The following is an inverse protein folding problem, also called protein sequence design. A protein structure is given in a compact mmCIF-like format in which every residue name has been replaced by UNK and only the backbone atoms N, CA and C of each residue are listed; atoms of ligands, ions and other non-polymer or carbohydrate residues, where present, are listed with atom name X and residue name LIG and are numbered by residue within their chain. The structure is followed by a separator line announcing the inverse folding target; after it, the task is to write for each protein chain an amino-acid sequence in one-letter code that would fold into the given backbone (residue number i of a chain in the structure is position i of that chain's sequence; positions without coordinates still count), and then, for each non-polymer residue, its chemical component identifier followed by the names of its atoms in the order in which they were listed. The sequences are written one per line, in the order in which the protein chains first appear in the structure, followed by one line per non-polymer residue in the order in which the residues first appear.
data_IF_407901725831
#
_entry.id   IF_407901725831
#
_cell.length_a   1.000
_cell.length_b   1.000
_cell.length_c   1.000
_cell.angle_alpha   90.00
_cell.angle_beta   90.00
_cell.angle_gamma   90.00
#
_symmetry.space_group_name_H-M   'P 1'
#
loop_
_entity.id
_entity.type
_entity.pdbx_description
1 polymer ?
#
# COMPACT_ATOMS: atom_id res chain seq x y z
N UNK A 1 -5.14 42.74 -2.26
CA UNK A 1 -6.07 41.03 -2.63
C UNK A 1 -5.06 40.00 -1.79
N UNK A 2 -5.77 40.06 -1.01
CA UNK A 2 -4.30 38.73 -0.16
C UNK A 2 -4.61 37.55 -0.87
N UNK A 3 -3.99 36.88 -1.30
CA UNK A 3 -3.75 35.81 -1.55
C UNK A 3 -4.31 34.04 -0.96
N UNK A 4 -5.34 33.76 -1.25
CA UNK A 4 -5.91 32.92 -0.19
C UNK A 4 -4.93 31.65 -0.62
N UNK A 5 -3.73 31.41 0.66
CA UNK A 5 -3.05 30.59 0.39
C UNK A 5 -3.98 29.58 1.16
N UNK A 6 -4.57 28.18 0.02
CA UNK A 6 -5.03 27.18 -0.38
C UNK A 6 -4.19 26.69 1.00
N UNK A 7 -4.84 26.29 2.41
CA UNK A 7 -3.51 25.23 3.31
C UNK A 7 -4.35 23.99 2.60
N UNK A 8 -3.72 23.36 2.00
CA UNK A 8 -3.77 22.28 1.95
C UNK A 8 -4.17 21.32 3.28
N UNK A 9 -4.78 19.70 2.86
CA UNK A 9 -5.48 19.34 3.85
C UNK A 9 -3.93 18.40 4.22
N UNK A 10 -3.42 17.69 5.08
CA UNK A 10 -2.61 16.70 5.19
C UNK A 10 -2.69 15.85 3.86
N UNK A 11 -3.46 15.11 3.85
CA UNK A 11 -4.66 13.98 2.77
C UNK A 11 -3.82 14.74 1.49
N UNK A 12 -4.24 16.25 1.10
CA UNK A 12 -3.97 16.47 0.01
C UNK A 12 -2.23 16.91 -0.01
N UNK A 13 -1.32 16.29 1.04
CA UNK A 13 0.07 16.12 0.84
C UNK A 13 0.71 14.86 0.86
N UNK A 14 -0.27 13.97 1.17
CA UNK A 14 0.30 12.76 1.11
C UNK A 14 0.15 11.60 0.06
N UNK A 15 1.05 10.87 -0.07
CA UNK A 15 0.80 9.65 -1.32
C UNK A 15 -0.15 8.73 -0.57
N UNK A 16 -1.28 8.48 -1.28
CA UNK A 16 -2.57 7.32 -1.04
C UNK A 16 -1.78 6.57 -1.95
N UNK A 17 -2.12 5.14 -1.18
CA UNK A 17 -2.01 3.87 -1.75
C UNK A 17 -3.41 2.72 -0.82
N UNK A 18 -4.02 2.25 -1.80
CA UNK A 18 -4.93 0.98 -2.00
C UNK A 18 -3.90 -0.24 -2.16
N UNK A 19 -3.93 -1.10 -1.23
CA UNK A 19 -3.42 -2.55 -1.95
C UNK A 19 -4.79 -3.69 -1.52
N UNK A 20 -4.64 -4.86 -2.35
CA UNK A 20 -5.82 -5.50 -2.31
C UNK A 20 -4.65 -6.76 -2.81
N UNK A 21 -5.23 -7.88 -2.60
CA UNK A 21 -4.74 -9.35 -2.72
C UNK A 21 -5.61 -10.26 -2.92
N UNK A 22 -5.50 -11.37 -4.27
CA UNK A 22 -6.08 -11.93 -4.71
C UNK A 22 -5.92 -13.50 -5.34
N UNK A 23 -6.28 -14.65 -4.53
CA UNK A 23 -5.91 -16.15 -4.79
C UNK A 23 -6.84 -16.82 -5.75
N UNK A 24 -5.90 -17.70 -6.99
CA UNK A 24 -6.87 -18.41 -7.55
C UNK A 24 -6.59 -20.10 -7.26
N UNK A 25 -6.80 -20.64 -8.05
CA UNK A 25 -6.51 -22.20 -7.95
C UNK A 25 -4.88 -22.31 -8.76
N UNK A 26 -4.67 -21.29 -9.95
CA UNK A 26 -3.46 -20.98 -10.31
C UNK A 26 -2.52 -20.43 -10.18
N UNK A 27 -2.75 -19.85 -8.86
CA UNK A 27 -2.16 -18.99 -8.37
C UNK A 27 -2.39 -17.68 -7.73
N UNK A 28 -1.60 -16.20 -7.16
CA UNK A 28 -2.23 -15.50 -6.57
C UNK A 28 -1.93 -13.99 -7.12
N UNK A 29 -2.49 -12.90 -7.15
CA UNK A 29 -1.88 -11.50 -7.71
C UNK A 29 -2.25 -10.50 -6.47
N UNK A 30 -1.70 -9.51 -6.32
CA UNK A 30 -2.49 -8.61 -5.79
C UNK A 30 -2.05 -7.11 -6.94
N UNK A 31 -2.92 -6.27 -6.11
CA UNK A 31 -2.86 -4.93 -7.04
C UNK A 31 -2.83 -3.97 -6.15
N UNK A 32 -2.40 -2.59 -6.77
CA UNK A 32 -1.98 -1.63 -5.50
C UNK A 32 -2.77 -0.06 -6.65
N UNK A 33 -3.37 0.30 -6.37
CA UNK A 33 -3.90 2.19 -7.00
C UNK A 33 -3.21 2.71 -6.02
N UNK A 34 -2.09 3.91 -6.42
CA UNK A 34 -1.86 4.84 -5.95
C UNK A 34 -2.01 5.81 -6.36
N UNK A 35 -2.38 7.10 -5.75
CA UNK A 35 -2.80 8.24 -5.75
C UNK A 35 -1.54 9.81 -5.51
N UNK A 36 -1.45 10.20 -6.38
CA UNK A 36 -0.33 11.53 -6.06
C UNK A 36 -0.52 12.44 -5.16
N UNK A 37 -0.34 12.70 -4.06
CA UNK A 37 -0.38 14.98 -3.75
C UNK A 37 -1.40 15.57 -4.65
N UNK A 38 -0.79 15.65 -5.98
CA UNK A 38 -1.62 15.89 -7.09
C UNK A 38 -3.05 15.76 -7.81
N UNK A 39 -3.28 14.49 -6.98
CA UNK A 39 -4.45 13.48 -7.38
C UNK A 39 -4.44 12.75 -8.66
N UNK A 40 -3.04 12.51 -9.13
CA UNK A 40 -2.90 11.47 -10.10
C UNK A 40 -2.56 10.15 -10.00
N UNK A 41 -3.80 9.41 -10.01
CA UNK A 41 -3.77 7.90 -10.15
C UNK A 41 -2.82 7.09 -10.90
N UNK A 42 -2.39 6.06 -10.00
CA UNK A 42 -1.19 4.90 -10.78
C UNK A 42 -1.92 3.40 -10.15
N UNK A 43 -2.47 3.11 -11.18
CA UNK A 43 -2.73 1.51 -11.37
C UNK A 43 -1.54 0.48 -11.29
N UNK A 44 -0.84 -0.20 -10.56
CA UNK A 44 0.15 -1.34 -10.57
C UNK A 44 -0.65 -3.12 -9.87
N UNK A 45 -0.37 -4.04 -10.71
CA UNK A 45 -0.92 -5.56 -10.62
C UNK A 45 0.50 -6.29 -10.66
N UNK A 46 0.16 -7.59 -10.01
CA UNK A 46 1.53 -8.03 -9.88
C UNK A 46 1.50 -9.59 -9.70
N UNK A 47 1.49 -10.72 -10.28
CA UNK A 47 0.92 -12.18 -10.17
C UNK A 47 1.90 -12.63 -9.62
N UNK A 48 1.68 -13.88 -9.02
CA UNK A 48 2.77 -14.57 -8.13
C UNK A 48 2.37 -16.23 -8.45
N UNK A 49 3.27 -16.82 -8.73
CA UNK A 49 2.90 -18.81 -8.81
C UNK A 49 2.96 -18.91 -7.31
N UNK A 50 2.74 -18.45 -6.33
CA UNK A 50 2.37 -19.52 -4.98
C UNK A 50 0.90 -19.05 -4.68
N UNK A 51 -0.27 -19.88 -3.59
CA UNK A 51 -0.88 -19.79 -3.55
C UNK A 51 -1.60 -19.01 -2.61
N UNK A 52 -1.26 -18.09 -2.27
CA UNK A 52 -1.90 -16.87 -0.91
C UNK A 52 -1.71 -15.58 -0.94
N UNK A 53 -2.86 -15.47 -0.73
CA UNK A 53 -3.50 -13.96 -0.84
C UNK A 53 -3.00 -12.92 0.38
N UNK A 54 -2.55 -13.33 1.20
CA UNK A 54 -2.07 -12.50 2.26
C UNK A 54 -0.39 -12.11 2.27
N UNK A 55 0.47 -13.36 1.43
CA UNK A 55 1.28 -12.55 1.26
C UNK A 55 1.77 -12.12 -0.34
N UNK A 56 0.04 -12.80 -1.57
CA UNK A 56 0.74 -11.32 -2.13
C UNK A 56 -0.24 -9.61 -1.87
N UNK A 57 -0.64 -9.91 -0.91
CA UNK A 57 -0.97 -8.15 -0.33
C UNK A 57 0.35 -7.56 0.23
N UNK A 58 1.10 -8.62 1.05
CA UNK A 58 2.11 -8.25 1.07
C UNK A 58 3.12 -7.90 0.18
N UNK A 59 3.20 -8.26 -0.84
CA UNK A 59 3.83 -7.97 -1.58
C UNK A 59 3.45 -6.78 -2.48
N UNK A 60 2.12 -6.45 -2.86
CA UNK A 60 1.43 -5.45 -2.92
C UNK A 60 1.79 -4.03 -2.24
N UNK A 61 2.01 -3.83 -1.37
CA UNK A 61 2.23 -2.96 0.18
C UNK A 61 4.15 -2.78 -0.32
N UNK A 62 4.88 -3.85 -0.24
CA UNK A 62 6.29 -3.65 -0.55
C UNK A 62 6.49 -2.63 -1.94
N UNK A 63 6.02 -2.91 -2.95
CA UNK A 63 5.45 -2.74 -4.09
C UNK A 63 4.93 -1.24 -3.85
N UNK A 64 4.13 -0.79 -3.68
CA UNK A 64 3.57 0.50 -3.76
C UNK A 64 4.37 1.22 -2.76
N UNK A 65 4.85 0.80 -1.47
CA UNK A 65 5.90 1.71 -1.31
C UNK A 65 7.22 2.18 -1.53
N UNK A 66 7.57 1.06 -2.13
CA UNK A 66 8.76 1.05 -3.22
C UNK A 66 8.56 2.12 -4.06
N UNK A 67 7.54 2.18 -4.81
CA UNK A 67 7.30 3.37 -5.92
C UNK A 67 7.45 4.42 -5.55
N UNK A 68 6.54 4.78 -4.58
CA UNK A 68 6.45 5.96 -3.34
C UNK A 68 7.60 6.83 -2.99
N UNK A 69 8.49 5.72 -2.91
CA UNK A 69 9.96 6.27 -2.26
C UNK A 69 10.62 7.11 -3.36
N UNK A 70 10.71 5.69 -4.32
CA UNK A 70 10.70 6.22 -5.51
C UNK A 70 10.50 7.40 -6.42
N UNK A 71 8.97 7.87 -6.23
CA UNK A 71 8.62 9.24 -6.27
C UNK A 71 8.87 10.30 -6.04
N UNK A 72 9.67 10.07 -4.34
CA UNK A 72 10.22 11.23 -3.51
C UNK A 72 8.85 11.37 -2.66
N UNK A 73 8.10 10.55 -2.03
CA UNK A 73 7.20 10.30 -0.66
C UNK A 73 7.99 10.70 0.52
N UNK A 74 7.10 11.99 1.06
CA UNK A 74 8.14 11.94 2.65
C UNK A 74 7.08 11.84 3.13
N UNK A 75 5.86 11.13 2.93
CA UNK A 75 4.66 10.83 3.66
C UNK A 75 3.54 10.28 3.00
N UNK A 76 3.16 9.12 3.26
CA UNK A 76 2.27 8.11 2.72
C UNK A 76 0.73 7.21 3.72
N UNK A 77 -0.35 6.78 3.07
CA UNK A 77 -1.18 6.59 3.50
C UNK A 77 -1.54 5.12 2.67
N UNK A 78 -1.38 3.99 3.47
CA UNK A 78 -1.41 3.31 3.18
C UNK A 78 -2.86 2.58 3.55
N UNK A 79 -4.11 2.02 3.18
CA UNK A 79 -5.17 1.68 2.89
C UNK A 79 -5.07 0.15 2.74
N UNK A 80 -5.44 -1.18 3.29
CA UNK A 80 -5.64 -3.06 3.17
C UNK A 80 -7.00 -2.79 3.92
N UNK A 81 -7.51 -3.92 3.72
CA UNK A 81 -8.55 -4.57 3.57
C UNK A 81 -8.12 -5.63 4.83
N UNK A 82 -6.98 -6.00 4.74
CA UNK A 82 -6.34 -6.86 5.50
C UNK A 82 -5.84 -6.63 6.87
N UNK A 83 -6.80 -7.17 7.86
CA UNK A 83 -6.67 -6.84 8.92
C UNK A 83 -5.02 -7.17 10.07
N UNK A 84 -4.88 -8.48 9.20
CA UNK A 84 -3.37 -8.86 9.34
C UNK A 84 -2.23 -7.98 9.13
N UNK A 85 -2.34 -7.57 8.52
CA UNK A 85 -1.02 -7.18 7.65
C UNK A 85 -1.21 -5.22 8.54
N UNK A 86 -2.73 -4.33 8.65
CA UNK A 86 -2.79 -3.42 9.65
C UNK A 86 -1.77 -3.54 11.01
N UNK A 87 -2.98 -4.92 11.62
CA UNK A 87 -2.37 -4.92 12.95
C UNK A 87 -0.61 -5.03 12.79
N UNK A 88 0.07 -5.84 11.76
CA UNK A 88 1.25 -6.19 12.14
C UNK A 88 1.95 -4.69 11.44
N UNK A 89 1.53 -4.14 10.64
CA UNK A 89 2.30 -3.04 10.30
C UNK A 89 2.19 -1.55 11.87
N UNK A 90 0.91 -1.44 12.82
CA UNK A 90 0.79 -1.07 13.74
C UNK A 90 1.84 -1.76 14.68
N UNK A 91 2.67 -2.54 14.78
CA UNK A 91 3.19 -3.52 15.95
C UNK A 91 2.34 -4.05 17.06
N UNK A 92 1.07 -3.91 16.40
CA UNK A 92 -0.56 -4.80 17.35
C UNK A 92 -0.59 -6.14 17.45
N UNK A 93 0.37 -6.83 15.86
CA UNK A 93 0.65 -8.42 15.90
C UNK A 93 2.21 -8.46 15.75
N UNK A 94 2.83 -9.58 16.55
CA UNK A 94 3.60 -10.44 15.90
C UNK A 94 3.64 -11.60 16.04
N UNK A 95 4.04 -11.90 14.66
CA UNK A 95 4.13 -13.52 14.44
C UNK A 95 5.22 -14.20 15.17
N UNK A 96 4.91 -15.13 15.98
CA UNK A 96 5.71 -15.86 16.50
C UNK A 96 7.38 -16.12 15.74
N UNK A 97 7.92 -15.37 16.22
CA UNK A 97 9.42 -16.41 15.85
C UNK A 97 9.33 -17.67 15.41
N UNK A 98 9.65 -18.54 14.52
CA UNK A 98 10.09 -19.89 14.54
C UNK A 98 11.38 -20.11 14.74
N UNK A 99 11.21 -21.03 16.19
CA UNK A 99 12.45 -21.62 16.25
C UNK A 99 13.06 -22.39 15.34
N UNK A 100 14.06 -22.07 14.80
CA UNK A 100 14.87 -22.68 14.08
C UNK A 100 15.80 -24.08 14.40
#
# INVERSE_FOLDING_TARGET
MMGISQERTPEEEHWVFHVDGSSTMQGSGAGVVITSPQGEDMEFAVGFNFKANNEAEYEALVLGMRITQDAGALHLIAYSDSQLIVKQVKGEYMKPRRKV
#
